data_IF_837454260045
#
_entry.id   IF_837454260045
#
_cell.length_a   1.000
_cell.length_b   1.000
_cell.length_c   1.000
_cell.angle_alpha   90.00
_cell.angle_beta   90.00
_cell.angle_gamma   90.00
#
_symmetry.space_group_name_H-M   'P 1'
#
loop_
_entity.id
_entity.type
_entity.pdbx_description
1 polymer ?
#
# COMPACT_ATOMS: atom_id res chain seq x y z
N UNK A 1 -23.82 -12.81 -0.39
CA UNK A 1 -23.08 -13.00 0.11
C UNK A 1 -21.78 -12.57 -0.60
N UNK A 2 -20.86 -12.25 0.36
CA UNK A 2 -20.01 -11.08 0.21
C UNK A 2 -18.47 -12.45 -0.48
N UNK A 3 -18.21 -11.94 -0.84
CA UNK A 3 -16.89 -13.41 -2.07
C UNK A 3 -15.75 -13.23 -1.29
N UNK A 4 -15.51 -14.15 -0.32
CA UNK A 4 -14.22 -13.91 0.45
C UNK A 4 -12.92 -13.31 -0.16
N UNK A 5 -12.25 -13.07 -0.04
CA UNK A 5 -10.69 -12.63 -0.37
C UNK A 5 -9.75 -13.93 -0.89
N UNK A 6 -9.25 -13.82 -1.97
CA UNK A 6 -8.05 -14.30 -2.21
C UNK A 6 -6.54 -14.33 -1.18
N UNK A 7 -6.01 -14.92 -0.22
CA UNK A 7 -4.77 -14.78 0.20
C UNK A 7 -3.65 -14.82 -0.47
N UNK A 8 -2.64 -14.01 -0.84
CA UNK A 8 -1.04 -14.37 -1.63
C UNK A 8 -0.22 -13.89 -0.19
N UNK A 9 0.79 -14.99 -0.51
CA UNK A 9 2.14 -15.12 0.38
C UNK A 9 3.54 -15.03 -0.83
N UNK A 10 3.97 -13.80 -0.11
CA UNK A 10 5.15 -13.74 -1.01
C UNK A 10 6.33 -13.34 0.07
N UNK A 11 7.78 -13.81 -0.32
CA UNK A 11 8.57 -13.70 0.34
C UNK A 11 9.35 -12.71 -0.54
N UNK A 12 9.73 -11.58 -0.23
CA UNK A 12 10.31 -10.53 -1.08
C UNK A 12 11.85 -10.06 -0.46
N UNK A 13 12.91 -10.52 -1.08
CA UNK A 13 13.91 -10.22 -0.52
C UNK A 13 14.81 -8.55 -1.25
N UNK A 14 14.58 -7.44 -0.88
CA UNK A 14 14.84 -6.06 -1.25
C UNK A 14 16.36 -5.69 -1.34
N UNK A 15 16.94 -5.21 -2.12
CA UNK A 15 18.11 -5.10 -2.48
C UNK A 15 18.34 -4.15 -2.85
N UNK A 16 18.16 -2.37 -2.21
CA UNK A 16 17.83 -1.16 -2.42
C UNK A 16 18.93 -0.16 -2.43
N UNK A 17 20.34 -0.16 -3.56
CA UNK A 17 21.42 -0.04 -3.32
C UNK A 17 21.60 1.91 -2.92
N UNK A 18 19.91 2.96 -3.39
CA UNK A 18 20.02 3.93 -3.47
C UNK A 18 19.57 4.40 -1.86
N UNK A 19 19.01 3.09 -0.91
CA UNK A 19 18.66 3.90 0.35
C UNK A 19 19.48 2.94 1.59
N UNK A 20 20.22 2.31 0.65
CA UNK A 20 21.01 0.93 1.61
C UNK A 20 20.12 0.20 2.39
N UNK A 21 18.93 0.06 1.40
CA UNK A 21 18.44 -1.03 2.44
C UNK A 21 17.97 -2.30 1.99
N UNK A 22 18.25 -3.23 2.92
CA UNK A 22 18.92 -4.91 2.13
C UNK A 22 18.20 -5.85 3.86
N UNK A 23 16.80 -6.13 3.19
CA UNK A 23 15.92 -6.65 3.96
C UNK A 23 14.61 -7.65 3.39
N UNK A 24 14.39 -8.95 4.09
CA UNK A 24 13.67 -10.00 3.74
C UNK A 24 12.12 -9.46 4.44
N UNK A 25 11.57 -10.05 3.44
CA UNK A 25 9.58 -9.50 3.60
C UNK A 25 8.61 -10.52 3.55
N UNK A 26 8.22 -10.82 4.09
CA UNK A 26 7.38 -11.65 4.37
C UNK A 26 5.87 -11.40 4.08
N UNK A 27 5.57 -11.23 2.69
CA UNK A 27 4.15 -10.61 2.47
C UNK A 27 2.85 -11.31 2.84
N UNK A 28 1.88 -10.89 3.34
CA UNK A 28 0.37 -11.47 2.68
C UNK A 28 -0.48 -10.81 2.71
N UNK A 29 -1.17 -11.18 1.69
CA UNK A 29 -1.79 -10.05 0.44
C UNK A 29 -2.91 -10.40 0.71
N UNK A 30 -3.96 -9.62 1.21
CA UNK A 30 -5.38 -9.97 0.67
C UNK A 30 -5.55 -9.32 -0.34
N UNK A 31 -6.20 -10.24 -1.73
CA UNK A 31 -6.87 -9.86 -3.08
C UNK A 31 -8.41 -9.56 -2.85
N UNK A 32 -9.12 -8.56 -2.83
CA UNK A 32 -10.58 -8.27 -3.12
C UNK A 32 -11.30 -8.99 -4.25
N UNK A 33 -12.33 -9.34 -4.34
CA UNK A 33 -12.57 -10.20 -5.29
C UNK A 33 -13.00 -9.36 -6.66
N UNK A 34 -12.66 -7.93 -6.58
CA UNK A 34 -12.84 -6.72 -7.47
C UNK A 34 -11.70 -6.23 -7.60
N UNK A 35 -10.14 -6.83 -7.21
CA UNK A 35 -9.17 -6.71 -7.33
C UNK A 35 -8.71 -7.66 -8.69
N UNK A 36 -7.61 -6.93 -9.47
CA UNK A 36 -7.08 -7.42 -10.87
C UNK A 36 -5.74 -7.99 -10.11
N UNK A 37 -5.29 -9.08 -10.55
CA UNK A 37 -3.85 -9.29 -10.28
C UNK A 37 -2.50 -8.44 -10.17
N UNK A 38 -2.73 -7.49 -11.58
CA UNK A 38 -2.39 -6.65 -11.95
C UNK A 38 -2.08 -5.04 -10.87
N UNK A 39 -3.31 -5.27 -10.55
CA UNK A 39 -3.23 -3.98 -9.06
C UNK A 39 -3.15 -4.20 -8.04
N UNK A 40 -3.02 -5.80 -7.44
CA UNK A 40 -2.20 -6.16 -6.29
C UNK A 40 -0.88 -6.11 -6.35
N UNK A 41 -0.19 -6.48 -7.38
CA UNK A 41 1.29 -6.57 -8.36
C UNK A 41 1.62 -5.18 -8.06
N UNK A 42 0.71 -4.18 -8.48
CA UNK A 42 1.22 -3.03 -8.54
C UNK A 42 1.25 -2.38 -6.56
N UNK A 43 0.81 -2.74 -5.86
CA UNK A 43 0.54 -2.87 -4.67
C UNK A 43 2.09 -3.57 -3.85
N UNK A 44 2.58 -4.69 -4.34
CA UNK A 44 3.56 -4.99 -4.07
C UNK A 44 5.05 -4.13 -4.79
N UNK A 45 4.66 -3.76 -5.83
CA UNK A 45 6.00 -3.10 -6.46
C UNK A 45 6.34 -1.01 -5.75
N UNK A 46 4.74 -1.02 -5.11
CA UNK A 46 4.72 0.26 -4.17
C UNK A 46 5.52 0.15 -2.64
N UNK A 47 5.04 -1.46 -2.16
CA UNK A 47 5.58 -2.05 -0.97
C UNK A 47 7.02 -1.85 -1.21
N UNK A 48 7.36 -2.41 -2.21
CA UNK A 48 8.83 -2.61 -2.82
C UNK A 48 10.00 -1.07 -2.66
N UNK A 49 9.08 -0.29 -3.00
CA UNK A 49 9.57 1.10 -3.69
C UNK A 49 9.71 1.84 -2.41
N UNK A 50 9.16 1.72 -1.26
CA UNK A 50 8.63 2.37 0.23
C UNK A 50 9.05 1.21 1.34
N UNK A 51 9.77 0.09 1.10
CA UNK A 51 9.75 -0.55 1.91
C UNK A 51 10.60 -0.14 3.34
N UNK A 52 9.74 -0.36 4.57
CA UNK A 52 10.40 -0.29 5.54
C UNK A 52 9.54 -0.92 6.88
N UNK A 53 9.75 -1.05 7.80
CA UNK A 53 9.39 -1.80 9.16
C UNK A 53 7.89 -1.38 9.35
N UNK A 54 7.33 -0.09 9.53
CA UNK A 54 6.53 -0.02 9.84
C UNK A 54 5.11 0.62 8.76
N UNK A 55 5.77 0.18 7.61
CA UNK A 55 4.80 -0.05 6.06
C UNK A 55 3.43 -0.79 6.34
N UNK A 56 2.70 -1.06 6.15
CA UNK A 56 1.34 -1.75 5.77
C UNK A 56 0.55 -1.40 5.39
N UNK A 57 -0.12 -2.74 4.88
CA UNK A 57 -1.37 -2.47 3.76
C UNK A 57 -2.82 -1.85 4.58
N UNK A 58 -2.63 -0.98 4.19
CA UNK A 58 -4.65 -0.26 4.30
C UNK A 58 -5.59 -1.71 3.59
N UNK A 59 -7.27 -1.55 3.80
CA UNK A 59 -8.21 -1.80 3.03
C UNK A 59 -8.11 -1.12 1.60
N UNK A 60 -7.39 -0.17 0.96
CA UNK A 60 -7.66 0.63 -0.22
C UNK A 60 -9.07 0.66 -0.57
N UNK A 61 -9.24 0.01 -1.75
CA UNK A 61 -10.32 0.25 -2.53
C UNK A 61 -12.01 -0.73 -1.68
N UNK A 62 -11.23 -1.35 -0.87
CA UNK A 62 -12.58 -1.79 0.12
C UNK A 62 -13.19 -1.12 1.28
N UNK A 63 -12.26 -0.02 1.85
CA UNK A 63 -12.54 0.72 2.50
C UNK A 63 -11.97 2.75 2.53
N UNK A 64 -13.03 3.58 2.31
CA UNK A 64 -12.91 4.70 1.80
C UNK A 64 -11.90 5.38 2.90
N UNK A 65 -11.81 5.19 3.91
CA UNK A 65 -11.28 5.79 4.67
C UNK A 65 -9.34 5.13 5.09
N UNK A 66 -8.68 3.94 4.48
CA UNK A 66 -7.68 3.78 4.40
C UNK A 66 -7.32 3.51 2.89
N UNK A 67 -5.97 3.41 3.03
CA UNK A 67 -4.80 3.61 1.64
C UNK A 67 -5.06 2.25 1.22
N UNK A 68 -4.35 2.04 -0.18
CA UNK A 68 -3.86 0.41 -0.59
C UNK A 68 -2.26 0.48 0.58
N UNK A 69 -2.00 1.30 0.67
CA UNK A 69 -0.45 1.26 1.81
C UNK A 69 -0.61 2.66 2.56
N UNK A 70 0.04 2.46 3.97
CA UNK A 70 0.25 3.47 4.26
C UNK A 70 2.05 3.25 5.31
N UNK A 71 2.59 4.32 5.91
CA UNK A 71 3.13 4.21 7.11
C UNK A 71 3.12 5.05 8.32
N UNK A 72 3.02 4.50 9.34
CA UNK A 72 2.26 5.67 10.48
C UNK A 72 3.79 5.62 11.38
N UNK A 73 3.81 6.65 12.29
CA UNK A 73 4.66 7.02 13.40
C UNK A 73 4.15 6.51 14.35
N UNK A 74 5.09 6.39 15.91
CA UNK A 74 4.46 5.59 16.70
C UNK A 74 3.10 6.53 17.33
N UNK A 75 2.72 7.78 17.28
CA UNK A 75 1.76 8.36 17.57
C UNK A 75 0.23 8.06 16.76
N UNK A 76 0.71 7.38 15.42
CA UNK A 76 -0.48 6.90 15.07
C UNK A 76 -0.61 8.14 14.04
N UNK A 77 0.10 9.20 13.16
CA UNK A 77 0.21 9.74 12.62
C UNK A 77 0.58 9.51 11.34
N UNK A 78 0.24 9.81 10.49
CA UNK A 78 0.20 9.25 8.82
C UNK A 78 1.41 9.87 8.30
N UNK A 79 2.27 9.09 8.49
CA UNK A 79 3.95 9.71 7.69
C UNK A 79 3.64 9.42 6.17
N UNK A 80 3.40 8.55 5.45
CA UNK A 80 3.12 8.05 4.20
C UNK A 80 1.77 7.65 3.45
N UNK A 81 1.06 7.87 2.55
CA UNK A 81 -0.38 7.31 2.41
C UNK A 81 -0.14 7.04 0.73
N UNK A 82 0.14 6.33 0.11
CA UNK A 82 -0.19 5.07 -0.99
C UNK A 82 -1.41 4.76 -1.67
N UNK A 83 -1.81 5.26 -2.77
CA UNK A 83 -2.73 5.23 -3.55
C UNK A 83 -2.00 4.08 -4.79
N UNK A 84 -2.53 3.15 -5.79
CA UNK A 84 -2.35 2.71 -6.45
C UNK A 84 -3.95 2.48 -7.43
N UNK A 85 -3.82 3.17 -8.73
CA UNK A 85 -4.35 3.20 -10.15
C UNK A 85 -5.22 4.70 -10.03
N UNK A 86 -6.12 4.94 -10.13
CA UNK A 86 -6.46 6.48 -10.75
C UNK A 86 -7.32 7.21 -9.77
N UNK A 87 -7.27 7.49 -8.06
CA UNK A 87 -8.27 8.00 -7.19
C UNK A 87 -9.03 9.42 -8.02
N UNK A 88 -9.90 9.74 -7.69
CA UNK A 88 -10.96 10.50 -7.66
C UNK A 88 -10.38 11.72 -7.20
N UNK A 89 -10.45 13.14 -7.32
CA UNK A 89 -10.38 14.31 -6.51
C UNK A 89 -10.34 14.10 -4.91
N UNK A 90 -11.47 14.02 -4.57
CA UNK A 90 -12.02 13.44 -2.98
C UNK A 90 -10.78 12.73 -2.47
N UNK A 91 -10.75 11.64 -2.78
CA UNK A 91 -9.55 10.89 -2.60
C UNK A 91 -8.47 11.40 -2.30
N UNK A 92 -7.66 12.29 -3.57
CA UNK A 92 -6.81 13.07 -3.23
C UNK A 92 -6.88 13.97 -2.23
N UNK A 93 -7.87 14.75 -2.28
CA UNK A 93 -7.99 15.87 -1.06
C UNK A 93 -8.07 15.04 0.02
N UNK A 94 -8.59 13.97 0.55
CA UNK A 94 -8.77 13.57 1.72
C UNK A 94 -7.66 13.21 2.14
N UNK A 95 -6.66 12.55 1.08
CA UNK A 95 -5.30 11.94 1.56
C UNK A 95 -4.49 12.97 2.16
N UNK A 96 -4.30 14.17 1.18
CA UNK A 96 -3.24 15.04 1.36
C UNK A 96 -3.51 15.85 2.89
N UNK A 97 -5.00 16.22 2.90
CA UNK A 97 -5.36 16.35 4.68
C UNK A 97 -4.94 15.38 5.46
N UNK A 98 -4.50 14.33 5.29
CA UNK A 98 -4.28 13.04 6.16
C UNK A 98 -3.29 12.51 6.73
N UNK A 99 -2.22 13.00 5.28
CA UNK A 99 -0.99 12.06 5.38
C UNK A 99 0.29 13.62 5.39
N UNK A 100 1.49 13.53 5.96
CA UNK A 100 2.77 14.23 5.20
C UNK A 100 3.18 13.76 3.99
N UNK A 101 3.14 12.83 3.69
CA UNK A 101 3.53 12.63 1.78
C UNK A 101 2.31 11.85 1.23
N UNK A 102 1.87 12.11 0.41
CA UNK A 102 1.25 11.48 -0.96
C UNK A 102 1.50 10.93 -1.54
N UNK A 103 1.82 9.82 -2.38
CA UNK A 103 2.16 8.95 -3.14
C UNK A 103 1.40 8.28 -4.34
N UNK A 104 0.90 8.61 -5.48
CA UNK A 104 -0.01 8.18 -6.33
C UNK A 104 0.58 7.15 -7.28
N UNK A 105 0.60 5.78 -7.54
CA UNK A 105 1.06 5.00 -8.32
C UNK A 105 -0.03 4.98 -9.82
N UNK A 106 0.13 5.60 -10.62
CA UNK A 106 -0.92 5.71 -11.67
C UNK A 106 -0.20 4.44 -13.25
N UNK A 107 -1.31 3.37 -13.22
CA UNK A 107 -1.03 2.46 -14.29
C UNK A 107 -2.82 2.46 -15.49
#
# INVERSE_FOLDING_TARGET
MAIKSTIYKAEVQIADMDRHYYQTHALTLARHPSETDERMMMRVLAFIRHASDTLTSGKGNAADDEPDLWQKDLTGAIMLWIEVGLPDEKRILKACGRAEQVVIYTY
#
